data_IF_850390177541
#
_entry.id   IF_850390177541
#
_cell.length_a   1.000
_cell.length_b   1.000
_cell.length_c   1.000
_cell.angle_alpha   90.00
_cell.angle_beta   90.00
_cell.angle_gamma   90.00
#
_symmetry.space_group_name_H-M   'P 1'
#
loop_
_entity.id
_entity.type
_entity.pdbx_description
1 polymer ?
#
# COMPACT_ATOMS: atom_id res chain seq x y z
N UNK A 1 -20.53 5.90 59.52
CA UNK A 1 -20.50 6.83 58.39
C UNK A 1 -19.37 7.75 58.25
N UNK A 2 -18.10 6.93 57.56
CA UNK A 2 -17.15 8.16 56.77
C UNK A 2 -16.50 8.38 56.18
N UNK A 3 -16.44 8.15 54.63
CA UNK A 3 -15.90 8.09 53.55
C UNK A 3 -14.34 8.36 53.13
N UNK A 4 -13.45 7.44 53.15
CA UNK A 4 -12.10 8.04 52.60
C UNK A 4 -11.92 7.77 50.90
N UNK A 5 -11.32 8.72 50.21
CA UNK A 5 -11.16 9.24 48.69
C UNK A 5 -9.69 8.20 48.72
N UNK A 6 -9.81 7.40 47.16
CA UNK A 6 -8.77 7.11 47.20
C UNK A 6 -8.39 7.94 46.10
N UNK A 7 -6.64 8.77 46.35
CA UNK A 7 -6.46 8.99 45.42
C UNK A 7 -4.94 8.82 44.06
N UNK A 8 -5.77 8.79 43.16
CA UNK A 8 -4.78 8.41 41.94
C UNK A 8 -3.09 8.92 42.12
N UNK A 9 -2.29 8.31 42.06
CA UNK A 9 -0.86 8.91 41.78
C UNK A 9 -0.79 8.68 39.70
N UNK A 10 -0.35 9.73 38.88
CA UNK A 10 0.58 9.63 37.76
C UNK A 10 1.83 9.89 38.34
N UNK A 11 2.61 9.54 37.25
CA UNK A 11 4.31 9.86 37.26
C UNK A 11 4.92 8.58 36.92
N UNK A 12 5.81 8.23 35.90
CA UNK A 12 6.58 9.76 34.49
C UNK A 12 7.41 9.18 33.86
N UNK A 13 7.87 10.05 32.76
CA UNK A 13 8.29 9.98 31.43
C UNK A 13 9.97 9.31 31.94
N UNK A 14 10.59 8.61 31.14
CA UNK A 14 11.81 8.81 30.69
C UNK A 14 11.53 9.41 28.57
N UNK A 15 12.54 9.85 28.46
CA UNK A 15 12.52 10.57 27.01
C UNK A 15 13.79 10.42 26.87
N UNK A 16 14.25 9.48 25.68
CA UNK A 16 15.21 9.11 25.22
C UNK A 16 16.06 9.61 23.73
N UNK A 17 16.76 10.78 23.73
CA UNK A 17 17.06 11.62 22.61
C UNK A 17 17.62 10.58 21.70
N UNK A 18 17.62 10.99 20.43
CA UNK A 18 18.51 9.91 19.23
C UNK A 18 18.36 11.56 18.10
N UNK A 19 19.44 11.71 17.91
CA UNK A 19 19.94 12.54 16.71
C UNK A 19 19.27 12.26 15.44
N UNK A 20 18.53 12.92 14.69
CA UNK A 20 18.16 12.76 13.85
C UNK A 20 19.53 13.03 12.84
N UNK A 21 20.13 12.15 12.40
CA UNK A 21 20.44 12.52 10.71
C UNK A 21 19.75 12.54 9.76
N UNK A 22 19.65 13.65 9.17
CA UNK A 22 18.12 13.94 8.06
C UNK A 22 20.12 13.61 6.98
N UNK A 23 19.88 12.74 6.34
CA UNK A 23 20.04 11.99 4.73
C UNK A 23 18.91 12.26 3.66
N UNK A 24 18.52 13.99 3.63
CA UNK A 24 17.73 13.78 2.18
C UNK A 24 18.18 13.38 1.46
N UNK A 25 17.50 12.75 0.57
CA UNK A 25 17.03 11.92 -1.09
C UNK A 25 17.43 13.07 -1.72
N UNK A 26 18.11 13.54 -2.06
CA UNK A 26 17.71 15.11 -2.80
C UNK A 26 18.12 14.50 -4.30
N UNK A 27 17.60 14.89 -5.55
CA UNK A 27 17.16 14.63 -7.12
C UNK A 27 18.33 15.63 -7.68
N UNK A 28 19.14 14.79 -8.35
CA UNK A 28 20.09 15.15 -9.13
C UNK A 28 19.75 15.57 -10.98
N UNK A 29 19.52 16.60 -10.99
CA UNK A 29 19.70 17.43 -12.35
C UNK A 29 20.62 18.16 -12.60
N UNK A 30 21.80 17.83 -13.93
CA UNK A 30 22.41 18.46 -14.42
C UNK A 30 23.43 17.75 -15.40
N UNK A 31 23.07 18.47 -16.61
CA UNK A 31 23.72 19.54 -17.28
C UNK A 31 25.05 19.02 -18.40
N UNK A 32 24.69 18.85 -19.54
CA UNK A 32 25.76 19.62 -21.05
C UNK A 32 26.92 19.34 -20.45
N UNK A 33 27.43 19.09 -21.28
CA UNK A 33 28.96 19.23 -21.97
C UNK A 33 28.97 18.85 -23.83
N UNK A 34 29.66 19.53 -23.94
CA UNK A 34 29.63 20.30 -25.57
C UNK A 34 30.84 18.96 -26.20
N UNK A 35 30.62 18.47 -27.52
CA UNK A 35 31.66 19.12 -28.90
C UNK A 35 31.77 17.37 -29.12
N UNK A 36 31.61 16.80 -30.09
CA UNK A 36 32.40 15.96 -31.44
C UNK A 36 31.30 15.48 -32.64
N UNK A 37 31.46 15.91 -33.65
CA UNK A 37 30.88 16.00 -35.14
C UNK A 37 31.10 14.43 -35.17
N UNK A 38 29.87 13.69 -36.28
CA UNK A 38 30.15 12.81 -36.97
C UNK A 38 28.72 11.79 -37.22
N UNK A 39 29.07 11.94 -38.78
CA UNK A 39 27.97 11.86 -39.34
C UNK A 39 26.83 10.41 -39.37
N UNK A 40 25.65 10.63 -39.82
CA UNK A 40 25.20 9.82 -40.77
C UNK A 40 25.12 8.12 -40.23
N UNK A 41 24.27 7.36 -39.97
CA UNK A 41 23.31 6.60 -41.01
C UNK A 41 22.24 6.46 -40.04
N UNK A 42 20.95 6.16 -40.36
CA UNK A 42 19.69 5.77 -39.90
C UNK A 42 19.53 4.21 -39.32
N UNK A 43 19.03 4.24 -38.52
CA UNK A 43 18.84 2.83 -38.20
C UNK A 43 17.09 2.78 -37.68
N UNK A 44 16.32 2.76 -38.11
CA UNK A 44 15.16 2.77 -37.76
C UNK A 44 15.01 1.67 -36.29
N UNK A 45 14.11 2.27 -35.35
CA UNK A 45 13.09 1.82 -34.28
C UNK A 45 13.58 0.01 -34.07
N UNK A 46 14.42 0.20 -33.50
CA UNK A 46 14.49 -0.93 -31.95
C UNK A 46 13.43 -1.42 -31.24
N UNK A 47 12.49 -1.60 -31.15
CA UNK A 47 11.35 -1.96 -30.61
C UNK A 47 12.11 -2.94 -29.71
N UNK A 48 12.37 -2.67 -28.44
CA UNK A 48 12.69 -3.61 -27.48
C UNK A 48 11.89 -4.69 -26.86
N UNK A 49 12.24 -5.72 -27.20
CA UNK A 49 11.47 -6.89 -26.51
C UNK A 49 11.17 -6.72 -25.35
N UNK A 50 10.10 -7.05 -24.74
CA UNK A 50 9.93 -7.18 -23.03
C UNK A 50 11.10 -7.95 -22.08
N UNK A 51 11.84 -7.68 -21.77
CA UNK A 51 12.84 -8.82 -21.10
C UNK A 51 12.12 -9.64 -19.72
N UNK A 52 11.42 -11.10 -20.17
CA UNK A 52 11.32 -11.92 -19.14
C UNK A 52 11.57 -11.53 -17.68
N UNK A 53 11.09 -10.90 -17.27
CA UNK A 53 11.43 -11.17 -15.90
C UNK A 53 10.97 -12.39 -14.95
N UNK A 54 12.94 -12.72 -14.50
CA UNK A 54 12.74 -14.44 -13.69
C UNK A 54 12.00 -14.61 -12.56
N UNK A 55 11.01 -15.73 -12.55
CA UNK A 55 10.51 -16.12 -11.52
C UNK A 55 9.20 -15.69 -11.47
N UNK A 56 8.24 -15.04 -12.49
CA UNK A 56 7.42 -14.36 -12.86
C UNK A 56 6.30 -15.94 -13.63
N UNK A 57 5.23 -16.13 -13.08
CA UNK A 57 4.59 -17.44 -13.67
C UNK A 57 3.17 -17.02 -14.49
N UNK A 58 2.63 -17.64 -15.08
CA UNK A 58 1.21 -17.52 -15.65
C UNK A 58 0.00 -18.21 -14.80
N UNK A 59 0.21 -18.95 -14.15
CA UNK A 59 -0.78 -19.54 -12.57
C UNK A 59 -0.05 -19.22 -11.64
N UNK A 60 -0.54 -18.80 -10.42
CA UNK A 60 0.10 -18.82 -8.86
C UNK A 60 0.13 -20.05 -8.67
N UNK A 61 1.32 -20.44 -7.48
CA UNK A 61 1.45 -21.56 -6.98
C UNK A 61 1.38 -21.59 -5.63
N UNK A 62 0.83 -20.91 -5.18
CA UNK A 62 0.72 -20.61 -3.83
C UNK A 62 0.14 -21.91 -3.41
N UNK A 63 -0.11 -22.47 -1.80
CA UNK A 63 -0.21 -23.46 -1.10
C UNK A 63 -1.81 -23.04 -1.08
N UNK A 64 -2.25 -24.07 -1.19
CA UNK A 64 -3.70 -24.09 -0.87
C UNK A 64 -4.32 -23.72 0.48
N UNK A 65 -4.91 -22.74 0.81
CA UNK A 65 -5.03 -22.65 2.50
C UNK A 65 -4.42 -21.38 3.18
N UNK A 66 -3.39 -21.51 2.33
CA UNK A 66 -2.02 -20.18 2.51
C UNK A 66 -2.43 -18.65 2.96
N UNK A 67 -2.17 -17.54 3.64
CA UNK A 67 -2.27 -16.37 3.46
C UNK A 67 -1.90 -15.83 2.24
N UNK A 68 -0.83 -16.06 1.77
CA UNK A 68 -0.55 -15.31 0.72
C UNK A 68 -1.44 -15.67 -0.82
N UNK A 69 -2.12 -16.98 -0.78
CA UNK A 69 -3.13 -17.31 -2.38
C UNK A 69 -3.64 -16.46 -1.15
N UNK A 70 -4.73 -16.29 -0.41
CA UNK A 70 -5.55 -15.65 0.05
C UNK A 70 -5.72 -14.03 -0.19
N UNK A 71 -4.47 -13.36 0.37
CA UNK A 71 -4.50 -12.49 -0.47
C UNK A 71 -4.12 -11.84 -2.00
N UNK A 72 -3.44 -12.84 -2.62
CA UNK A 72 -3.42 -12.61 -3.53
C UNK A 72 -5.08 -12.39 -4.15
N UNK A 73 -5.27 -13.25 -4.36
CA UNK A 73 -6.56 -13.79 -5.13
C UNK A 73 -7.37 -12.64 -4.47
N UNK A 74 -7.48 -12.26 -3.17
CA UNK A 74 -8.45 -10.86 -2.82
C UNK A 74 -8.12 -9.90 -3.74
N UNK A 75 -6.87 -9.70 -3.99
CA UNK A 75 -6.06 -8.00 -4.20
C UNK A 75 -6.69 -8.34 -5.95
N UNK A 76 -6.08 -9.22 -6.24
CA UNK A 76 -6.72 -9.39 -7.74
C UNK A 76 -7.71 -9.30 -8.11
N UNK A 77 -8.99 -10.23 -7.54
CA UNK A 77 -10.31 -9.77 -7.57
C UNK A 77 -10.71 -8.36 -7.25
N UNK A 78 -10.00 -7.48 -6.42
CA UNK A 78 -10.57 -5.96 -6.61
C UNK A 78 -9.98 -5.26 -7.72
N UNK A 79 -8.41 -5.56 -8.37
CA UNK A 79 -7.62 -5.03 -9.19
C UNK A 79 -8.48 -5.24 -10.39
N UNK A 80 -8.77 -6.48 -10.89
CA UNK A 80 -9.51 -6.69 -11.91
C UNK A 80 -10.77 -6.13 -12.33
N UNK A 81 -11.64 -6.11 -11.04
CA UNK A 81 -12.96 -5.26 -11.19
C UNK A 81 -12.68 -4.23 -11.51
N UNK A 82 -11.98 -3.21 -11.10
CA UNK A 82 -11.80 -1.99 -11.51
C UNK A 82 -10.31 -1.51 -12.94
N UNK A 83 -10.37 -3.00 -13.45
CA UNK A 83 -9.38 -2.33 -14.74
C UNK A 83 -7.70 -2.24 -14.76
N UNK A 84 -7.55 -2.41 -13.51
CA UNK A 84 -6.06 -2.30 -13.39
C UNK A 84 -5.53 -3.93 -13.59
N UNK A 85 -3.80 -3.80 -13.73
CA UNK A 85 -3.17 -4.92 -14.44
C UNK A 85 -3.57 -5.88 -13.37
N UNK A 86 -4.00 -7.23 -13.77
CA UNK A 86 -3.74 -8.39 -12.88
C UNK A 86 -2.60 -8.81 -12.71
N UNK A 87 -2.07 -8.91 -11.10
CA UNK A 87 -0.78 -9.13 -10.11
C UNK A 87 -0.84 -10.72 -11.28
N UNK A 88 0.46 -11.18 -11.46
CA UNK A 88 1.27 -12.16 -11.03
C UNK A 88 1.72 -12.54 -10.17
N UNK A 89 2.68 -13.68 -9.53
CA UNK A 89 3.00 -14.28 -8.66
C UNK A 89 4.50 -14.20 -9.36
N UNK A 90 5.32 -13.34 -9.14
CA UNK A 90 7.02 -13.49 -9.15
C UNK A 90 7.72 -14.49 -7.48
N UNK A 91 8.26 -15.40 -7.89
CA UNK A 91 8.90 -16.26 -6.96
C UNK A 91 10.34 -15.65 -6.72
N UNK A 92 10.39 -14.80 -7.31
CA UNK A 92 11.90 -13.74 -6.62
C UNK A 92 11.40 -12.97 -5.54
N UNK A 93 10.54 -12.13 -6.31
CA UNK A 93 9.66 -11.27 -5.23
C UNK A 93 8.79 -11.91 -3.97
N UNK A 94 8.70 -12.94 -4.11
CA UNK A 94 8.14 -13.68 -2.64
C UNK A 94 9.35 -14.27 -1.74
N UNK A 95 10.45 -14.45 -2.38
CA UNK A 95 11.93 -14.98 -1.60
C UNK A 95 11.97 -13.61 -0.72
N UNK A 96 12.18 -12.34 -1.30
CA UNK A 96 12.29 -10.98 -0.90
C UNK A 96 11.22 -10.50 0.49
N UNK A 97 9.68 -10.80 -0.50
CA UNK A 97 8.37 -10.75 0.86
C UNK A 97 9.01 -11.03 2.08
N UNK A 98 9.13 -12.38 2.21
CA UNK A 98 9.15 -14.34 2.59
C UNK A 98 10.68 -13.72 4.22
N UNK A 99 11.47 -13.17 3.39
CA UNK A 99 12.27 -12.50 3.76
C UNK A 99 12.23 -11.12 5.01
N UNK A 100 11.42 -10.11 4.40
CA UNK A 100 11.21 -8.88 5.02
C UNK A 100 10.13 -9.66 6.28
N UNK A 101 9.24 -10.10 5.80
CA UNK A 101 7.97 -10.63 6.91
C UNK A 101 9.44 -11.76 8.00
N UNK A 102 9.70 -12.33 7.67
CA UNK A 102 10.77 -12.86 8.68
C UNK A 102 11.28 -12.05 9.73
N UNK A 103 11.76 -10.87 8.67
CA UNK A 103 12.67 -9.70 9.41
C UNK A 103 11.78 -9.16 10.76
N UNK A 104 10.34 -8.49 9.79
CA UNK A 104 9.44 -8.11 11.01
C UNK A 104 9.50 -9.02 11.92
N UNK A 105 9.12 -10.61 12.12
CA UNK A 105 9.01 -11.47 13.03
C UNK A 105 10.39 -11.26 13.89
N UNK A 106 11.49 -11.28 13.33
CA UNK A 106 12.57 -11.40 14.21
C UNK A 106 12.95 -9.74 15.29
N UNK A 107 12.29 -9.14 14.49
CA UNK A 107 12.30 -7.55 15.56
C UNK A 107 11.27 -7.13 15.76
N UNK A 108 9.96 -7.94 16.25
CA UNK A 108 8.83 -7.51 16.47
C UNK A 108 8.38 -6.06 16.72
N UNK A 109 8.46 -5.54 15.05
CA UNK A 109 7.57 -4.53 14.27
C UNK A 109 7.29 -4.53 12.66
N UNK A 110 5.98 -3.95 12.99
CA UNK A 110 5.54 -3.69 11.52
C UNK A 110 6.41 -2.94 10.66
N UNK A 111 7.35 -2.66 9.65
CA UNK A 111 7.49 -1.86 9.15
C UNK A 111 8.22 -2.03 7.90
N UNK A 112 8.50 -0.79 6.91
CA UNK A 112 8.23 -1.25 5.71
C UNK A 112 10.23 -1.01 5.44
N UNK A 113 11.10 -0.92 6.01
CA UNK A 113 12.32 -0.52 5.97
C UNK A 113 13.00 -1.47 7.02
N UNK A 114 14.31 -1.84 6.72
CA UNK A 114 15.10 -3.24 7.07
C UNK A 114 16.26 -1.92 7.83
N UNK A 115 16.41 -2.47 8.77
CA UNK A 115 18.06 -1.47 9.65
C UNK A 115 19.07 -2.45 9.38
N UNK A 116 20.36 -1.78 8.99
CA UNK A 116 21.85 -2.65 8.76
C UNK A 116 22.50 -3.02 10.40
N UNK A 117 22.77 -4.48 10.65
CA UNK A 117 23.40 -5.14 11.73
C UNK A 117 22.05 -5.50 12.30
N UNK A 118 20.56 -5.65 12.17
CA UNK A 118 19.20 -6.26 12.85
C UNK A 118 19.41 -7.32 12.17
N UNK A 119 18.96 -7.94 13.45
CA UNK A 119 18.78 -9.82 12.87
C UNK A 119 17.82 -10.00 11.70
N UNK A 120 17.90 -10.76 10.76
CA UNK A 120 17.83 -11.37 9.52
C UNK A 120 17.19 -9.78 8.11
N UNK A 121 18.14 -9.11 8.63
CA UNK A 121 18.41 -7.99 7.71
C UNK A 121 19.09 -8.89 5.69
N UNK A 122 17.81 -7.76 5.06
CA UNK A 122 18.35 -8.53 3.55
C UNK A 122 18.41 -7.41 2.55
N UNK A 123 17.87 -6.15 3.09
CA UNK A 123 17.89 -4.37 1.77
C UNK A 123 17.09 -3.82 2.80
N UNK A 124 17.85 -2.51 3.01
CA UNK A 124 17.08 -1.50 3.46
C UNK A 124 15.46 -1.29 3.15
N UNK A 125 15.49 -0.91 1.48
CA UNK A 125 14.02 -0.34 1.25
C UNK A 125 13.83 -1.95 0.25
N UNK A 126 12.63 -2.32 -0.01
CA UNK A 126 11.69 -3.36 -0.86
C UNK A 126 12.22 -3.86 -2.28
N UNK A 127 12.93 -2.80 -2.80
CA UNK A 127 13.76 -2.82 -3.84
C UNK A 127 14.82 -3.42 -3.56
N UNK A 128 15.86 -2.76 -2.68
CA UNK A 128 17.42 -3.34 -2.31
C UNK A 128 16.90 -5.08 -1.84
N UNK A 129 15.86 -5.43 -0.91
CA UNK A 129 15.54 -6.74 -0.64
C UNK A 129 15.09 -7.55 -2.25
N UNK A 130 14.38 -6.85 -3.20
CA UNK A 130 14.39 -7.84 -4.43
C UNK A 130 15.54 -7.85 -4.95
N UNK A 131 16.21 -6.99 -5.53
CA UNK A 131 17.83 -7.05 -5.73
C UNK A 131 18.24 -7.98 -5.19
N UNK A 132 18.49 -8.02 -4.32
CA UNK A 132 19.33 -8.91 -3.58
C UNK A 132 18.94 -10.57 -3.59
N UNK A 133 17.61 -10.52 -3.64
CA UNK A 133 16.93 -11.87 -4.00
C UNK A 133 17.26 -12.67 -5.26
N UNK A 134 17.66 -11.33 -6.04
CA UNK A 134 18.30 -11.86 -7.40
C UNK A 134 16.99 -10.84 -8.55
N UNK A 135 15.80 -10.01 -8.45
CA UNK A 135 15.15 -8.85 -9.16
C UNK A 135 16.42 -8.17 -9.95
N UNK A 136 15.93 -7.59 -11.16
CA UNK A 136 16.51 -6.79 -11.81
C UNK A 136 16.70 -5.10 -10.73
N UNK A 137 18.18 -5.17 -10.70
CA UNK A 137 17.82 -3.69 -10.05
C UNK A 137 17.07 -2.30 -10.98
N UNK A 138 16.68 -2.40 -12.30
CA UNK A 138 15.83 -1.16 -13.11
C UNK A 138 14.63 -1.19 -12.38
N UNK A 139 14.15 -2.00 -11.49
CA UNK A 139 12.42 -2.18 -10.67
C UNK A 139 12.41 -1.10 -10.56
N UNK A 140 11.19 -0.91 -10.52
CA UNK A 140 9.99 0.35 -10.18
C UNK A 140 8.96 -0.02 -9.42
N UNK A 141 8.44 0.37 -8.27
CA UNK A 141 6.93 -0.01 -7.91
C UNK A 141 7.09 0.12 -6.28
N UNK A 142 6.34 -0.30 -5.70
CA UNK A 142 5.84 0.02 -4.23
C UNK A 142 6.02 -1.54 -3.11
N UNK A 143 5.98 -1.44 -2.21
CA UNK A 143 6.17 -2.55 -1.32
C UNK A 143 5.33 -1.94 -0.10
N UNK A 144 4.66 -2.90 0.72
CA UNK A 144 3.52 -2.57 1.89
C UNK A 144 4.10 -3.60 3.06
N UNK A 145 3.80 -3.53 4.06
CA UNK A 145 4.07 -4.52 5.28
C UNK A 145 2.96 -4.30 6.24
N UNK A 146 2.17 -5.51 7.12
CA UNK A 146 1.03 -5.50 8.01
C UNK A 146 1.21 -6.45 8.35
N UNK A 147 0.89 -6.40 10.15
CA UNK A 147 1.15 -7.03 11.08
C UNK A 147 -0.35 -7.34 11.99
N UNK A 148 -0.70 -8.70 12.08
CA UNK A 148 -2.10 -8.96 12.57
C UNK A 148 -1.76 -9.83 13.99
N UNK A 149 -2.13 -9.17 14.83
CA UNK A 149 -1.79 -10.41 16.04
C UNK A 149 -3.38 -10.91 16.65
N UNK A 150 -3.73 -11.87 16.53
CA UNK A 150 -5.34 -12.90 16.91
C UNK A 150 -4.80 -13.89 17.90
N UNK A 151 -6.04 -14.12 18.66
CA UNK A 151 -5.87 -15.27 19.66
C UNK A 151 -5.59 -16.27 19.07
N UNK A 152 -4.89 -17.55 19.45
CA UNK A 152 -3.77 -18.05 18.95
C UNK A 152 -5.19 -19.42 18.47
N UNK A 153 -6.02 -19.67 18.93
CA UNK A 153 -7.19 -20.41 19.13
C UNK A 153 -8.49 -19.70 17.89
N UNK A 154 -8.26 -18.90 17.47
CA UNK A 154 -9.01 -18.27 16.43
C UNK A 154 -8.12 -18.27 14.90
N UNK A 155 -7.27 -18.07 14.99
CA UNK A 155 -6.35 -17.98 14.12
C UNK A 155 -6.40 -18.96 12.93
N UNK A 156 -6.61 -17.98 11.38
CA UNK A 156 -6.65 -18.94 10.21
C UNK A 156 -5.84 -18.55 9.16
N UNK A 157 -4.80 -18.96 8.63
CA UNK A 157 -3.94 -18.43 7.75
C UNK A 157 -4.40 -17.75 6.34
N UNK A 158 -5.65 -18.38 5.87
CA UNK A 158 -6.56 -18.05 4.70
C UNK A 158 -7.14 -16.25 5.77
N UNK A 159 -7.76 -16.52 6.87
CA UNK A 159 -8.65 -15.07 7.09
C UNK A 159 -7.32 -14.35 7.38
N UNK A 160 -6.19 -14.44 7.90
CA UNK A 160 -5.21 -13.73 8.17
C UNK A 160 -4.79 -13.13 6.32
N UNK A 161 -4.88 -13.43 5.67
CA UNK A 161 -4.48 -13.30 4.10
C UNK A 161 -5.27 -11.89 3.74
N UNK A 162 -6.73 -12.84 3.45
CA UNK A 162 -7.93 -11.70 3.52
C UNK A 162 -7.73 -10.28 4.51
N UNK A 163 -7.29 -10.44 5.79
CA UNK A 163 -7.41 -9.02 6.76
C UNK A 163 -6.34 -8.39 6.33
N UNK A 164 -5.20 -8.86 6.29
CA UNK A 164 -4.28 -8.01 5.54
C UNK A 164 -4.10 -7.48 4.71
N UNK A 165 -4.99 -7.85 4.00
CA UNK A 165 -5.75 -6.87 1.82
C UNK A 165 -6.56 -5.94 2.49
N UNK A 166 -7.45 -6.22 3.27
CA UNK A 166 -8.27 -5.19 3.53
C UNK A 166 -7.90 -3.96 4.50
N UNK A 167 -6.68 -4.12 5.55
CA UNK A 167 -6.25 -3.63 6.64
C UNK A 167 -5.36 -2.50 5.81
N UNK A 168 -4.86 -3.09 4.45
CA UNK A 168 -4.02 -2.03 3.19
C UNK A 168 -4.97 -1.33 2.67
N UNK A 169 -6.27 -1.94 2.11
CA UNK A 169 -6.94 -1.31 1.55
C UNK A 169 -7.73 -0.15 2.50
N UNK A 170 -7.50 -0.16 3.82
CA UNK A 170 -8.37 0.96 4.02
C UNK A 170 -7.44 1.83 4.99
N UNK A 171 -6.24 1.42 4.83
CA UNK A 171 -5.25 2.63 4.25
C UNK A 171 -5.10 3.83 3.77
N UNK A 172 -4.68 5.04 3.90
CA UNK A 172 -5.27 6.30 2.95
C UNK A 172 -3.97 6.30 2.10
N UNK A 173 -2.47 5.60 2.61
CA UNK A 173 -1.22 5.39 1.68
C UNK A 173 -1.27 4.00 1.07
N UNK A 174 -1.79 3.47 1.32
CA UNK A 174 -1.33 1.63 1.61
C UNK A 174 -2.86 0.89 0.70
N UNK A 175 -3.60 2.07 0.16
CA UNK A 175 -4.83 1.60 -0.56
C UNK A 175 -4.19 1.68 -2.04
N UNK A 176 -3.22 1.92 -2.11
CA UNK A 176 -2.56 2.24 -3.75
C UNK A 176 -1.90 0.82 -4.08
N UNK A 177 -1.79 -0.18 -2.43
CA UNK A 177 -1.71 -1.22 -3.39
C UNK A 177 -2.67 -2.21 -4.29
N UNK A 178 -4.33 -1.83 -4.45
CA UNK A 178 -4.99 -2.02 -5.18
C UNK A 178 -4.88 -0.96 -6.57
N UNK A 179 -4.10 -0.16 -7.11
CA UNK A 179 -4.34 0.69 -7.91
C UNK A 179 -2.87 0.59 -8.63
N UNK A 180 -1.77 1.08 -7.94
CA UNK A 180 -0.90 1.00 -8.50
C UNK A 180 0.19 -0.01 -9.48
N UNK A 181 0.18 0.86 -10.44
CA UNK A 181 0.73 0.65 -11.75
C UNK A 181 1.42 -0.96 -12.40
N UNK A 182 1.53 -1.61 -11.82
CA UNK A 182 2.28 -3.07 -11.46
C UNK A 182 1.51 -4.49 -11.91
N UNK A 183 2.08 -5.01 -13.22
CA UNK A 183 1.41 -7.02 -12.95
C UNK A 183 2.32 -7.70 -12.20
N UNK A 184 3.43 -7.86 -11.60
CA UNK A 184 3.86 -8.78 -11.04
C UNK A 184 3.89 -8.27 -9.71
N UNK A 185 3.90 -9.24 -8.41
CA UNK A 185 4.24 -9.11 -6.75
C UNK A 185 4.65 -10.63 -6.47
N UNK A 186 5.29 -10.32 -5.37
CA UNK A 186 5.77 -11.23 -4.33
C UNK A 186 4.62 -10.98 -3.16
N UNK A 187 4.43 -12.64 -2.50
CA UNK A 187 3.63 -12.03 -1.21
C UNK A 187 4.48 -13.28 0.02
N UNK A 188 5.08 -12.09 0.65
CA UNK A 188 5.80 -13.19 1.93
C UNK A 188 4.91 -13.18 3.01
N UNK A 189 5.08 -14.33 4.19
CA UNK A 189 4.34 -14.72 5.21
C UNK A 189 4.94 -15.03 6.44
N UNK A 190 4.82 -14.75 7.74
CA UNK A 190 5.82 -15.43 8.79
C UNK A 190 5.02 -15.20 9.84
N UNK A 191 4.58 -16.38 10.70
CA UNK A 191 4.16 -15.78 12.07
C UNK A 191 5.03 -16.35 13.27
N UNK A 192 4.57 -15.52 14.37
CA UNK A 192 5.39 -15.63 15.49
C UNK A 192 4.55 -15.65 16.86
N UNK A 193 4.79 -16.40 17.66
CA UNK A 193 4.19 -16.72 18.83
C UNK A 193 4.51 -15.54 20.24
N UNK A 194 3.15 -15.08 20.99
CA UNK A 194 3.69 -14.22 21.80
C UNK A 194 2.15 -14.73 23.00
N UNK A 195 2.47 -14.18 24.41
CA UNK A 195 1.81 -14.66 25.63
C UNK A 195 1.45 -13.47 26.56
N UNK A 196 0.41 -12.89 26.59
CA UNK A 196 0.34 -12.08 27.28
C UNK A 196 -1.19 -11.84 28.06
N UNK A 197 -0.90 -11.58 29.53
CA UNK A 197 -2.13 -11.98 30.22
C UNK A 197 -2.57 -13.62 30.63
N UNK A 198 -1.73 -14.31 30.10
CA UNK A 198 -2.20 -16.17 30.28
C UNK A 198 -3.09 -16.62 28.85
N UNK A 199 -3.02 -15.63 27.98
CA UNK A 199 -3.59 -15.84 26.28
C UNK A 199 -2.43 -15.92 25.34
N UNK A 200 -2.60 -16.77 24.46
CA UNK A 200 -1.72 -17.00 23.47
C UNK A 200 -2.02 -16.38 21.78
N UNK A 201 -0.99 -15.58 21.52
CA UNK A 201 -1.28 -14.82 20.19
C UNK A 201 -0.58 -15.50 19.05
N UNK A 202 -1.05 -15.39 17.74
CA UNK A 202 -0.38 -15.47 16.83
C UNK A 202 -0.32 -14.30 16.14
N UNK A 203 1.08 -13.77 16.07
CA UNK A 203 1.35 -12.72 15.06
C UNK A 203 1.83 -12.83 13.97
N UNK A 204 0.99 -12.63 12.63
CA UNK A 204 1.45 -13.32 11.31
C UNK A 204 2.10 -12.03 10.76
N UNK A 205 2.78 -11.73 10.25
CA UNK A 205 3.85 -10.85 9.65
C UNK A 205 3.57 -10.78 8.12
N UNK A 206 3.07 -9.84 7.52
CA UNK A 206 2.77 -10.04 5.83
C UNK A 206 3.36 -8.68 5.30
N UNK A 207 4.61 -9.18 3.83
CA UNK A 207 4.69 -8.01 3.02
C UNK A 207 4.57 -8.53 1.76
N UNK A 208 4.08 -7.63 0.99
CA UNK A 208 3.95 -7.54 -0.31
C UNK A 208 4.57 -6.78 -1.34
N UNK A 209 5.66 -6.91 -2.34
CA UNK A 209 6.26 -6.37 -3.02
C UNK A 209 5.86 -6.47 -4.46
N UNK A 210 5.39 -5.27 -5.26
CA UNK A 210 4.52 -4.82 -6.26
C UNK A 210 5.65 -4.25 -7.33
N UNK A 211 6.72 -4.78 -7.87
CA UNK A 211 7.92 -4.46 -8.77
C UNK A 211 8.03 -5.13 -10.06
N UNK A 212 8.18 -3.81 -10.92
CA UNK A 212 8.08 -4.19 -12.19
C UNK A 212 9.31 -3.87 -12.94
N UNK A 213 10.47 -4.02 -13.67
CA UNK A 213 10.82 -3.56 -14.54
C UNK A 213 10.36 -2.71 -15.44
N UNK A 214 9.25 -2.77 -16.38
CA UNK A 214 8.33 -1.93 -16.73
C UNK A 214 7.16 -1.60 -16.39
N UNK A 215 6.80 -0.18 -16.39
CA UNK A 215 5.52 -0.13 -15.81
C UNK A 215 4.16 -0.53 -16.97
N UNK A 216 3.16 -0.73 -16.00
CA UNK A 216 2.09 -0.97 -16.95
C UNK A 216 1.20 0.05 -16.91
N UNK A 217 0.33 0.32 -18.47
CA UNK A 217 -0.18 1.26 -18.89
C UNK A 217 -1.60 1.06 -18.31
N UNK A 218 -2.19 2.21 -17.23
CA UNK A 218 -3.83 1.73 -16.62
C UNK A 218 -4.26 2.61 -18.37
N UNK A 219 -5.69 1.77 -18.74
CA UNK A 219 -6.34 2.16 -19.60
C UNK A 219 -7.37 3.28 -19.36
N UNK A 220 -7.56 4.48 -19.82
CA UNK A 220 -8.65 5.50 -19.59
C UNK A 220 -8.37 5.58 -17.80
N UNK A 221 -7.30 6.61 -17.72
CA UNK A 221 -6.24 6.66 -16.26
C UNK A 221 -7.27 8.52 -16.42
N UNK A 222 -6.91 8.96 -15.16
CA UNK A 222 -7.10 8.00 -14.15
C UNK A 222 -8.17 7.16 -13.87
N UNK A 223 -7.89 5.92 -13.23
CA UNK A 223 -9.00 4.67 -12.67
C UNK A 223 -8.53 5.23 -11.40
N UNK A 224 -10.32 4.89 -10.47
CA UNK A 224 -10.30 4.70 -9.06
C UNK A 224 -9.82 3.36 -8.54
N UNK A 225 -9.81 2.96 -7.25
CA UNK A 225 -9.97 2.56 -6.18
C UNK A 225 -10.76 2.74 -5.17
N UNK A 226 -12.10 2.85 -5.15
CA UNK A 226 -13.14 1.63 -4.78
C UNK A 226 -13.12 2.09 -6.60
N UNK A 227 -13.86 1.63 -7.52
CA UNK A 227 -15.03 1.83 -8.32
C UNK A 227 -16.09 1.14 -8.72
N UNK A 228 -16.87 1.43 -9.85
CA UNK A 228 -18.47 1.23 -9.54
C UNK A 228 -18.67 0.06 -9.32
N UNK A 229 -19.31 -0.28 -8.24
CA UNK A 229 -19.79 -1.44 -8.04
C UNK A 229 -18.75 -2.41 -6.96
N UNK A 230 -17.73 -2.20 -6.56
CA UNK A 230 -17.05 -2.55 -5.93
C UNK A 230 -17.65 -2.83 -4.14
N UNK A 231 -17.55 -4.42 -3.91
CA UNK A 231 -18.44 -4.28 -2.46
C UNK A 231 -17.50 -4.85 -1.57
N UNK A 232 -17.68 -4.69 -0.36
CA UNK A 232 -16.75 -5.69 0.72
C UNK A 232 -15.62 -5.19 1.28
N UNK A 233 -15.40 -3.36 0.43
CA UNK A 233 -14.47 -2.86 1.14
C UNK A 233 -14.41 -2.36 2.57
N UNK A 234 -13.25 -2.26 3.27
CA UNK A 234 -13.46 -1.85 4.95
C UNK A 234 -14.24 -0.40 4.85
N UNK A 235 -14.97 -1.40 6.23
CA UNK A 235 -15.65 0.43 6.12
C UNK A 235 -14.98 1.60 7.34
N UNK A 236 -13.66 1.22 7.97
CA UNK A 236 -13.08 1.73 9.04
C UNK A 236 -11.62 1.00 8.61
N UNK A 237 -10.70 1.95 9.12
CA UNK A 237 -9.44 1.64 9.41
C UNK A 237 -9.01 3.04 10.83
N UNK A 238 -8.16 2.13 11.88
CA UNK A 238 -7.96 3.19 13.09
C UNK A 238 -6.30 3.51 13.04
N UNK A 239 -5.56 2.67 12.37
CA UNK A 239 -4.33 2.77 12.40
C UNK A 239 -3.79 2.89 10.82
N UNK A 240 -2.57 3.50 11.06
CA UNK A 240 -1.84 3.53 9.40
C UNK A 240 -0.61 4.11 9.98
N UNK A 241 0.73 3.72 9.48
CA UNK A 241 2.20 4.61 9.50
C UNK A 241 2.81 4.91 7.86
N UNK A 242 2.75 6.03 7.72
CA UNK A 242 2.33 7.52 8.35
C UNK A 242 1.01 7.11 8.09
N UNK A 243 -0.08 8.42 9.77
CA UNK A 243 -1.00 8.72 10.15
C UNK A 243 -1.37 9.33 9.25
N UNK A 244 -2.89 9.61 8.71
CA UNK A 244 -3.41 10.56 7.32
C UNK A 244 -3.93 11.61 8.45
N UNK A 245 -3.50 13.00 8.05
CA UNK A 245 -3.83 14.13 8.68
C UNK A 245 -5.64 14.01 8.97
N UNK A 246 -6.22 15.32 9.68
CA UNK A 246 -7.84 15.55 9.71
C UNK A 246 -8.49 14.21 9.83
N UNK A 247 -8.01 12.98 10.44
CA UNK A 247 -9.17 11.78 11.36
C UNK A 247 -9.57 12.49 12.37
N UNK A 248 -11.51 11.51 12.44
CA UNK A 248 -11.83 11.57 13.82
C UNK A 248 -10.49 10.85 14.66
N UNK A 249 -11.25 10.93 15.88
CA UNK A 249 -10.98 10.19 16.84
C UNK A 249 -11.02 8.71 17.01
N UNK A 250 -12.15 8.21 15.94
CA UNK A 250 -12.67 6.76 15.80
C UNK A 250 -12.05 6.14 14.90
N UNK A 251 -11.27 6.88 13.95
CA UNK A 251 -10.30 6.86 12.58
C UNK A 251 -10.99 7.34 11.72
N UNK A 252 -11.34 6.84 10.11
CA UNK A 252 -11.57 7.19 9.03
C UNK A 252 -12.39 5.77 8.52
N UNK A 253 -12.96 6.21 7.02
CA UNK A 253 -13.40 5.29 6.23
C UNK A 253 -12.68 4.77 5.22
N UNK A 254 -13.34 3.87 4.07
CA UNK A 254 -12.85 3.52 2.88
C UNK A 254 -12.34 4.83 2.36
N UNK A 255 -10.48 4.72 2.18
CA UNK A 255 -9.97 5.41 1.31
C UNK A 255 -10.33 5.61 -0.62
N UNK A 256 -10.50 6.56 -1.37
CA UNK A 256 -10.46 6.28 -2.49
C UNK A 256 -9.46 6.82 -3.30
N UNK A 257 -8.50 5.53 -3.56
CA UNK A 257 -7.37 6.05 -4.42
C UNK A 257 -7.78 6.66 -5.67
N UNK A 258 -7.32 7.24 -6.78
CA UNK A 258 -7.32 8.07 -8.21
C UNK A 258 -5.93 7.98 -8.63
N UNK A 259 -5.79 6.82 -9.81
CA UNK A 259 -4.42 6.58 -10.18
C UNK A 259 -3.90 6.85 -11.33
N UNK A 260 -3.48 7.66 -11.66
CA UNK A 260 -2.74 7.76 -13.45
C UNK A 260 -1.60 6.42 -13.56
N UNK A 261 -1.46 6.64 -14.94
CA UNK A 261 -0.14 6.49 -15.00
C UNK A 261 1.02 6.88 -14.47
N UNK A 262 2.22 6.40 -14.34
CA UNK A 262 3.17 7.25 -13.13
C UNK A 262 3.88 8.28 -14.15
N UNK A 263 3.49 8.62 -15.53
CA UNK A 263 4.04 9.57 -16.53
C UNK A 263 2.75 10.71 -15.95
N UNK A 264 1.88 10.70 -15.45
CA UNK A 264 0.70 11.38 -15.52
C UNK A 264 0.49 12.44 -14.55
N UNK A 265 0.32 13.54 -14.08
CA UNK A 265 -0.01 14.38 -13.13
C UNK A 265 -1.10 14.66 -13.06
N UNK A 266 -1.71 14.07 -12.24
CA UNK A 266 -3.09 13.83 -11.28
C UNK A 266 -3.49 14.88 -10.29
N UNK A 267 -4.18 15.48 -9.94
CA UNK A 267 -5.03 16.84 -9.08
C UNK A 267 -6.34 16.48 -8.69
N UNK A 268 -6.41 15.88 -7.90
CA UNK A 268 -8.21 15.86 -7.23
C UNK A 268 -8.24 17.32 -7.13
N UNK A 269 -9.31 17.29 -7.21
CA UNK A 269 -9.66 18.96 -6.76
C UNK A 269 -10.63 19.15 -6.11
N UNK A 270 -11.93 17.76 -6.46
CA UNK A 270 -13.34 17.65 -5.37
C UNK A 270 -13.50 16.36 -5.21
N UNK A 271 -14.00 15.83 -4.10
CA UNK A 271 -14.59 14.53 -3.92
C UNK A 271 -15.71 14.73 -3.12
N UNK A 272 -17.12 14.24 -3.38
CA UNK A 272 -18.09 14.32 -2.71
C UNK A 272 -18.45 12.67 -2.45
N UNK A 273 -18.39 12.10 -1.33
CA UNK A 273 -19.35 11.17 -0.94
C UNK A 273 -20.58 11.31 -0.31
N UNK A 274 -21.64 10.50 -0.91
CA UNK A 274 -23.19 10.19 0.25
C UNK A 274 -23.40 9.64 0.62
N UNK A 275 -23.58 8.90 1.50
CA UNK A 275 -24.30 7.82 2.01
C UNK A 275 -26.03 7.86 2.37
N UNK A 276 -26.66 6.89 2.79
CA UNK A 276 -28.10 6.86 3.28
C UNK A 276 -28.53 7.94 4.12
N UNK A 277 -27.25 8.81 5.13
CA UNK A 277 -27.58 9.62 6.29
C UNK A 277 -27.16 10.37 5.73
N UNK A 278 -27.13 10.99 4.21
CA UNK A 278 -26.52 12.60 3.27
C UNK A 278 -25.02 12.32 3.39
N UNK A 279 -24.66 13.72 3.15
CA UNK A 279 -23.25 14.00 2.78
C UNK A 279 -22.17 13.53 3.83
N UNK A 280 -21.20 12.93 3.35
CA UNK A 280 -19.69 12.15 4.24
C UNK A 280 -18.80 13.21 4.47
N UNK A 281 -17.86 13.56 4.96
CA UNK A 281 -17.28 14.86 5.09
C UNK A 281 -16.16 13.51 4.38
N UNK A 282 -15.22 14.25 3.60
CA UNK A 282 -14.28 13.90 3.09
C UNK A 282 -13.14 14.67 3.30
N UNK A 283 -12.05 13.91 3.10
CA UNK A 283 -10.79 14.97 2.97
C UNK A 283 -9.81 14.41 1.34
N UNK A 284 -8.99 15.64 0.93
CA UNK A 284 -8.57 15.04 -0.66
C UNK A 284 -7.02 15.49 -0.34
N UNK A 285 -6.17 14.50 -0.29
CA UNK A 285 -4.84 14.48 -0.43
C UNK A 285 -4.26 14.32 -2.03
N UNK A 286 -3.70 15.50 -2.38
CA UNK A 286 -2.63 15.36 -3.52
C UNK A 286 -1.02 15.23 -3.14
N UNK A 287 0.13 14.88 -3.94
CA UNK A 287 0.78 15.41 -3.88
C UNK A 287 1.68 16.43 -3.52
N UNK A 288 1.16 17.45 -3.98
CA UNK A 288 1.19 18.63 -3.40
C UNK A 288 0.86 19.17 -2.37
N UNK A 289 0.12 18.27 -1.73
CA UNK A 289 -0.88 18.64 -0.24
C UNK A 289 -0.70 17.78 0.95
N UNK A 290 0.05 16.27 0.62
CA UNK A 290 0.31 15.42 1.26
C UNK A 290 1.23 15.67 2.37
N UNK A 291 1.33 15.88 3.75
CA UNK A 291 2.42 16.54 4.97
C UNK A 291 2.90 15.33 5.13
N UNK A 292 2.74 14.27 4.47
CA UNK A 292 3.54 12.70 4.77
C UNK A 292 4.33 12.46 3.80
N UNK A 293 4.00 13.33 2.17
CA UNK A 293 5.12 13.20 0.92
C UNK A 293 5.38 11.87 1.01
N UNK A 294 3.90 11.25 0.92
CA UNK A 294 4.03 9.67 0.35
C UNK A 294 3.22 9.68 -1.55
N UNK A 295 2.52 10.48 -1.53
CA UNK A 295 1.44 10.53 -2.70
C UNK A 295 2.45 11.22 -3.87
N UNK A 296 3.29 10.16 -4.86
CA UNK A 296 3.59 10.50 -6.17
C UNK A 296 2.97 11.43 -6.64
N UNK A 297 3.25 12.26 -7.96
CA UNK A 297 2.73 12.98 -8.84
C UNK A 297 0.97 12.16 -9.39
N UNK A 298 1.50 11.14 -9.90
CA UNK A 298 0.52 10.35 -10.24
C UNK A 298 -0.72 9.94 -9.80
N UNK A 299 -0.47 10.52 -8.74
CA UNK A 299 -1.84 9.78 -7.61
C UNK A 299 -2.75 10.87 -7.13
N UNK A 300 -3.60 10.66 -6.37
CA UNK A 300 -4.28 11.76 -5.41
C UNK A 300 -5.39 10.69 -4.73
N UNK A 301 -5.63 11.16 -3.24
CA UNK A 301 -6.78 9.85 -2.36
C UNK A 301 -7.73 11.16 -2.25
N UNK A 302 -8.87 10.45 -2.07
CA UNK A 302 -9.82 11.12 -1.21
C UNK A 302 -10.11 10.12 0.06
N UNK A 303 -10.92 10.74 1.37
CA UNK A 303 -10.94 9.89 2.41
C UNK A 303 -12.38 9.70 3.18
N UNK A 304 -13.03 9.45 3.66
CA UNK A 304 -14.22 10.06 4.78
C UNK A 304 -13.51 10.17 5.95
N UNK A 305 -13.48 10.97 6.83
CA UNK A 305 -12.41 11.58 7.85
C UNK A 305 -13.14 10.83 9.21
N UNK A 306 -14.48 10.23 8.79
CA UNK A 306 -14.90 9.18 9.87
C UNK A 306 -15.19 7.45 9.62
N UNK A 307 -15.52 7.03 10.00
CA UNK A 307 -15.85 5.51 9.84
C UNK A 307 -17.39 5.31 9.24
N UNK A 308 -17.07 4.59 7.98
CA UNK A 308 -18.35 4.78 7.57
C UNK A 308 -19.12 3.22 8.03
N UNK A 309 -20.20 3.51 7.71
CA UNK A 309 -21.57 2.51 8.47
C UNK A 309 -20.98 1.47 7.82
N UNK A 310 -21.09 0.35 8.43
CA UNK A 310 -21.14 -1.15 7.54
C UNK A 310 -21.63 -1.58 6.39
N UNK A 311 -22.04 -2.46 5.66
CA UNK A 311 -22.85 -2.77 4.90
C UNK A 311 -23.63 -1.99 3.86
N UNK A 312 -23.05 -0.95 3.79
CA UNK A 312 -23.55 0.26 3.27
C UNK A 312 -23.31 0.85 2.00
N UNK A 313 -23.94 1.41 1.20
CA UNK A 313 -23.68 2.11 -0.09
C UNK A 313 -23.59 3.05 -0.57
N UNK A 314 -22.39 3.92 -0.91
CA UNK A 314 -21.79 5.17 -1.11
C UNK A 314 -21.62 5.74 -2.61
N UNK A 315 -22.19 6.92 -2.77
CA UNK A 315 -22.01 7.23 -3.95
C UNK A 315 -21.04 8.22 -4.21
N UNK A 316 -20.00 8.43 -4.82
CA UNK A 316 -18.88 9.68 -4.53
C UNK A 316 -19.23 9.92 -6.43
N UNK A 317 -18.43 11.28 -6.55
CA UNK A 317 -18.53 12.04 -7.41
C UNK A 317 -16.95 12.95 -7.15
N UNK A 318 -16.08 12.56 -8.16
CA UNK A 318 -14.75 13.31 -8.14
C UNK A 318 -14.75 14.16 -9.09
N UNK A 319 -13.85 15.27 -9.11
CA UNK A 319 -13.27 15.89 -10.36
C UNK A 319 -11.89 16.65 -10.30
N UNK A 320 -11.19 16.10 -11.17
CA UNK A 320 -9.81 17.33 -10.97
C UNK A 320 -9.32 16.97 -12.39
N UNK A 321 -7.82 16.93 -12.58
CA UNK A 321 -6.95 17.18 -13.80
C UNK A 321 -5.98 16.07 -13.91
N UNK A 322 -5.80 15.79 -14.87
CA UNK A 322 -4.55 14.52 -15.52
C UNK A 322 -3.87 15.30 -16.55
N UNK A 323 -2.54 15.95 -16.36
CA UNK A 323 -1.65 16.59 -17.08
C UNK A 323 -2.56 18.04 -17.20
N UNK A 324 -3.48 18.65 -16.49
CA UNK A 324 -3.79 19.70 -16.87
C UNK A 324 -5.27 19.86 -17.17
N UNK A 325 -5.76 18.55 -17.99
CA UNK A 325 -7.02 18.38 -18.76
C UNK A 325 -7.75 17.72 -17.92
N UNK A 326 -9.24 18.06 -17.77
CA UNK A 326 -10.34 18.00 -16.66
C UNK A 326 -10.83 16.69 -16.73
N UNK A 327 -11.01 15.66 -15.67
CA UNK A 327 -11.80 14.51 -15.62
C UNK A 327 -12.96 14.51 -14.55
N UNK A 328 -13.87 14.08 -14.61
CA UNK A 328 -14.90 13.54 -13.77
C UNK A 328 -15.11 11.77 -13.73
N UNK A 329 -15.23 11.72 -12.77
CA UNK A 329 -15.64 10.23 -12.02
C UNK A 329 -17.00 10.35 -11.14
N UNK A 330 -18.02 9.34 -11.21
CA UNK A 330 -19.06 8.94 -10.30
C UNK A 330 -19.36 7.82 -10.39
N UNK A 331 -19.37 7.06 -9.58
CA UNK A 331 -19.63 5.86 -9.31
C UNK A 331 -20.17 5.65 -7.91
N UNK A 332 -20.70 4.18 -7.51
CA UNK A 332 -21.26 3.96 -5.98
C UNK A 332 -19.86 2.44 -5.89
N UNK A 333 -19.80 2.51 -4.29
CA UNK A 333 -19.02 1.23 -3.88
C UNK A 333 -19.53 0.51 -2.25
N UNK A 334 -19.75 -0.51 -1.96
CA UNK A 334 -20.67 -0.63 -0.78
C UNK A 334 -19.66 -1.57 0.52
N UNK A 335 -19.56 -1.06 1.79
CA UNK A 335 -18.75 -1.07 2.65
C UNK A 335 -18.95 -2.88 2.99
N UNK A 336 -18.12 -3.37 3.20
CA UNK A 336 -18.35 -5.22 3.92
C UNK A 336 -18.50 -4.91 5.78
N UNK A 337 -18.35 -5.94 6.35
CA UNK A 337 -18.76 -5.93 7.71
C UNK A 337 -17.83 -5.80 8.71
#
# INVERSE_FOLDING_TARGET
MKRLKTTSLSALSIAALLALAACGGGGDGGSSSTGSTGSGSGSSGGGSTPVAVTGTLDSPQYAQGSAQLAAFNLLNQYRTQCGFPALKQNTVLDQAAQNHAKYMGLNNAVVDTEVSGNQGYTGASYIDRAVAAGFPSSATGIGVSVGVATGTGNFTATQFGQQAVYSLLAGVYHSDVAAFPVDTVGIGEGETQTSSGGFQFTNSWMSLSLLNTQMQKIANSPATFPCEGVTGVPHKAANEIPMPPNISASGWGTPIAVMGNLTDAVVLQSASVTGPSGAVAVQVLNASTDPNKELGTYQAVAYPTSPLSPNTTYSVTLNGTVNGTAFSRSFSFTTGS
#
